data_IF_127168318727
#
_entry.id   IF_127168318727
#
_cell.length_a   1.000
_cell.length_b   1.000
_cell.length_c   1.000
_cell.angle_alpha   90.00
_cell.angle_beta   90.00
_cell.angle_gamma   90.00
#
_symmetry.space_group_name_H-M   'P 1'
#
loop_
_entity.id
_entity.type
_entity.pdbx_description
1 polymer ?
#
# COMPACT_ATOMS: atom_id res chain seq x y z
N UNK A 1 -5.39 18.42 -2.29
CA UNK A 1 -3.63 18.94 -2.41
C UNK A 1 -3.40 17.73 -3.42
N UNK A 2 -2.31 17.46 -4.22
CA UNK A 2 -1.79 16.57 -4.61
C UNK A 2 -1.24 15.54 -3.89
N UNK A 3 -2.28 14.29 -4.78
CA UNK A 3 -1.48 12.63 -4.45
C UNK A 3 -0.10 12.67 -4.00
N UNK A 4 0.27 11.88 -3.28
CA UNK A 4 1.38 11.68 -2.40
C UNK A 4 2.38 10.78 -3.70
N UNK A 5 3.06 11.03 -4.02
CA UNK A 5 4.04 10.91 -4.56
C UNK A 5 5.93 10.39 -4.19
N UNK A 6 5.83 11.01 -2.93
CA UNK A 6 7.29 11.01 -2.45
C UNK A 6 6.64 9.65 -1.01
N UNK A 7 7.96 8.74 -1.63
CA UNK A 7 7.35 7.44 -0.27
C UNK A 7 7.89 8.26 0.97
N UNK A 8 8.60 9.34 1.10
CA UNK A 8 9.42 9.99 2.20
C UNK A 8 8.44 10.36 3.28
N UNK A 9 7.12 10.90 2.62
CA UNK A 9 5.88 11.48 3.28
C UNK A 9 5.55 9.95 3.86
N UNK A 10 5.30 9.05 3.81
CA UNK A 10 4.71 7.56 4.32
C UNK A 10 5.44 7.60 5.39
N UNK A 11 4.40 7.05 6.39
CA UNK A 11 5.03 6.50 8.38
C UNK A 11 4.21 5.12 7.96
N UNK A 12 5.17 4.29 9.01
CA UNK A 12 4.61 3.17 9.18
C UNK A 12 3.82 3.26 10.40
N UNK A 13 2.47 2.29 10.59
CA UNK A 13 1.69 2.37 11.42
C UNK A 13 2.28 1.43 12.22
N UNK A 14 1.98 0.97 13.68
CA UNK A 14 2.08 -0.08 14.61
C UNK A 14 0.78 -0.55 14.33
N UNK A 15 -0.39 -0.50 14.28
CA UNK A 15 -1.91 -0.59 14.42
C UNK A 15 -2.93 -0.27 12.79
N UNK A 16 -3.61 -1.26 13.06
CA UNK A 16 -4.61 -0.97 11.81
C UNK A 16 -5.64 0.15 12.10
N UNK A 17 -6.45 0.42 10.90
CA UNK A 17 -7.32 1.45 11.13
C UNK A 17 -7.97 1.10 12.24
N UNK A 18 -8.79 2.22 13.26
CA UNK A 18 -9.90 1.83 13.96
C UNK A 18 -9.49 1.23 15.43
N UNK A 19 -7.43 1.38 15.47
CA UNK A 19 -6.54 0.78 16.93
C UNK A 19 -6.16 1.68 17.17
N UNK A 20 -6.52 3.15 16.90
CA UNK A 20 -5.79 4.20 17.12
C UNK A 20 -4.48 4.36 16.65
N UNK A 21 -4.28 4.08 15.04
CA UNK A 21 -3.35 4.10 14.03
C UNK A 21 -2.37 5.70 14.61
N UNK A 22 -0.83 5.52 14.47
CA UNK A 22 0.09 6.05 14.46
C UNK A 22 1.19 6.51 13.32
N UNK A 23 0.56 5.79 11.80
CA UNK A 23 0.99 6.19 11.22
C UNK A 23 0.55 5.80 9.33
N UNK A 24 0.17 6.04 8.82
CA UNK A 24 -0.03 5.89 7.37
C UNK A 24 0.22 5.06 6.07
N UNK A 25 0.48 4.03 6.49
CA UNK A 25 0.69 2.59 6.17
C UNK A 25 1.06 1.38 7.33
N UNK A 26 0.20 0.48 7.38
CA UNK A 26 0.26 -0.44 8.44
C UNK A 26 0.37 -1.65 7.35
N UNK A 27 1.29 -2.44 7.93
CA UNK A 27 1.41 -3.94 7.14
C UNK A 27 1.49 -5.28 7.97
N UNK A 28 0.63 -5.92 7.83
CA UNK A 28 0.52 -7.27 8.45
C UNK A 28 0.98 -8.27 7.81
N UNK A 29 2.40 -8.76 7.58
CA UNK A 29 2.77 -10.11 7.47
C UNK A 29 2.60 -11.37 7.80
N UNK A 30 1.41 -11.34 9.22
CA UNK A 30 1.13 -12.85 9.59
C UNK A 30 -0.08 -12.76 9.62
N UNK A 31 -0.85 -12.04 8.95
CA UNK A 31 -2.44 -12.24 7.97
C UNK A 31 -2.50 -13.27 7.87
N UNK A 32 -3.26 -13.82 6.80
CA UNK A 32 -3.64 -15.07 6.21
C UNK A 32 -4.66 -14.56 5.88
N UNK A 33 -4.75 -14.14 4.04
CA UNK A 33 -3.38 -13.67 3.44
C UNK A 33 -2.83 -12.59 3.98
N UNK A 34 -1.17 -12.67 3.80
CA UNK A 34 -0.56 -10.93 4.11
C UNK A 34 -0.98 -9.92 3.69
N UNK A 35 -1.23 -8.60 4.38
CA UNK A 35 -1.86 -7.93 4.09
C UNK A 35 -1.35 -6.37 4.26
N UNK A 36 -1.43 -5.17 3.11
CA UNK A 36 -1.04 -4.14 3.24
C UNK A 36 -2.38 -2.90 3.35
N UNK A 37 -2.52 -2.44 4.33
CA UNK A 37 -3.96 -1.09 4.65
C UNK A 37 -2.34 0.49 4.31
N UNK A 38 -3.70 0.97 3.66
CA UNK A 38 -3.52 2.86 3.68
C UNK A 38 -4.59 3.17 4.68
N UNK A 39 -4.06 4.16 5.16
CA UNK A 39 -4.46 4.89 6.30
C UNK A 39 -5.04 6.30 6.05
N UNK A 40 -5.84 6.66 5.68
CA UNK A 40 -6.37 7.98 4.99
C UNK A 40 -6.89 8.87 6.61
N UNK A 41 -6.31 10.05 6.30
CA UNK A 41 -6.68 11.37 7.56
C UNK A 41 -8.30 11.55 7.98
N UNK A 42 -8.92 11.31 6.52
CA UNK A 42 -10.19 11.59 7.13
C UNK A 42 -11.36 10.67 6.93
N UNK A 43 -10.78 8.96 6.93
CA UNK A 43 -11.49 8.39 6.73
C UNK A 43 -12.03 7.83 8.36
N UNK A 44 -13.37 7.11 8.53
CA UNK A 44 -13.58 6.75 9.85
C UNK A 44 -12.57 5.42 10.56
N UNK A 45 -11.70 6.15 11.81
CA UNK A 45 -10.77 5.32 12.46
C UNK A 45 -8.83 5.51 11.62
N UNK A 46 -9.23 6.63 10.81
CA UNK A 46 -7.79 7.02 10.18
C UNK A 46 -6.87 7.76 11.28
N UNK A 47 -5.63 8.45 10.90
CA UNK A 47 -4.52 8.96 11.63
C UNK A 47 -4.87 10.23 10.88
N UNK A 48 -5.34 11.01 11.98
CA UNK A 48 -5.29 12.77 11.66
C UNK A 48 -4.56 13.39 11.30
N UNK A 49 -3.30 12.33 11.56
CA UNK A 49 -1.61 13.80 10.86
C UNK A 49 -1.52 12.68 10.01
N UNK A 50 -2.06 11.71 9.17
CA UNK A 50 -1.88 11.27 7.79
C UNK A 50 -1.36 12.06 6.81
N UNK A 51 -0.41 12.03 5.95
CA UNK A 51 -0.33 13.32 4.55
C UNK A 51 -1.24 13.12 3.71
N UNK A 52 -1.92 12.19 3.90
CA UNK A 52 -2.87 11.93 2.36
C UNK A 52 -4.79 11.70 2.78
N UNK A 53 -5.68 12.36 2.40
CA UNK A 53 -7.21 12.11 2.75
C UNK A 53 -7.62 11.09 1.57
N UNK A 54 -8.58 10.76 1.68
CA UNK A 54 -9.18 9.81 1.02
C UNK A 54 -9.18 9.84 -0.58
N UNK A 55 -9.21 11.06 -0.99
CA UNK A 55 -9.62 12.09 -2.34
C UNK A 55 -8.54 11.94 -2.99
N UNK A 56 -7.15 12.05 -2.24
CA UNK A 56 -5.78 12.32 -2.60
C UNK A 56 -5.14 11.13 -3.32
N UNK A 57 -5.17 10.24 -2.19
CA UNK A 57 -4.72 9.11 -2.06
C UNK A 57 -2.55 9.17 -2.71
N UNK A 58 -2.55 7.87 -2.68
CA UNK A 58 -1.01 7.84 -2.80
C UNK A 58 -0.53 6.94 -4.22
N UNK A 59 0.56 7.31 -4.65
CA UNK A 59 0.58 7.23 -5.63
C UNK A 59 1.51 5.25 -5.56
N UNK A 60 1.01 4.39 -6.65
CA UNK A 60 1.82 2.82 -6.48
C UNK A 60 3.40 2.57 -6.13
N UNK A 61 4.20 4.03 -7.12
CA UNK A 61 5.38 4.21 -7.11
C UNK A 61 5.81 4.69 -5.53
N UNK A 62 5.24 5.54 -4.94
CA UNK A 62 5.66 5.76 -3.82
C UNK A 62 5.28 4.53 -2.74
N UNK A 63 3.97 4.00 -2.58
CA UNK A 63 4.03 3.05 -2.20
C UNK A 63 5.22 1.68 -2.02
N UNK A 64 5.37 1.32 -3.66
CA UNK A 64 6.62 0.68 -3.66
C UNK A 64 7.95 0.56 -2.97
N UNK A 65 8.15 2.13 -3.07
CA UNK A 65 9.38 2.76 -2.97
C UNK A 65 9.39 2.64 -1.10
N UNK A 66 8.27 3.16 -0.33
CA UNK A 66 8.28 2.45 1.16
C UNK A 66 8.36 1.38 1.24
N UNK A 67 7.38 0.45 0.71
CA UNK A 67 7.83 -0.91 0.97
C UNK A 67 9.57 -1.37 1.10
N UNK A 68 10.10 -1.02 -0.05
CA UNK A 68 11.80 -1.31 -0.46
C UNK A 68 12.23 -0.58 0.72
N UNK A 69 11.94 0.81 1.33
CA UNK A 69 12.75 1.12 2.86
C UNK A 69 12.27 0.44 3.82
N UNK A 70 11.12 -0.17 4.23
CA UNK A 70 11.01 -0.86 5.12
C UNK A 70 11.25 -1.85 5.72
N UNK A 71 11.59 -2.80 4.19
CA UNK A 71 12.00 -3.78 3.85
C UNK A 71 14.02 -4.18 4.33
N UNK A 72 14.47 -2.63 3.68
CA UNK A 72 15.74 -2.25 3.95
C UNK A 72 16.22 -2.21 5.75
N UNK A 73 15.35 -1.15 5.79
CA UNK A 73 15.34 -0.59 7.73
C UNK A 73 14.93 -1.89 8.36
N UNK A 74 16.20 -2.50 8.87
CA UNK A 74 16.14 -3.58 10.20
C UNK A 74 15.54 -3.01 11.49
N UNK A 75 14.78 -2.41 11.95
CA UNK A 75 15.19 -1.50 12.90
C UNK A 75 13.54 -1.62 13.88
N UNK A 76 12.49 -2.10 13.43
CA UNK A 76 11.66 -2.25 14.02
C UNK A 76 10.47 -3.28 13.95
N UNK A 77 10.38 -4.32 12.55
CA UNK A 77 9.07 -4.81 12.59
C UNK A 77 9.64 -6.04 12.13
N UNK A 78 11.33 -6.82 11.72
CA UNK A 78 12.07 -7.88 11.11
C UNK A 78 10.88 -8.33 9.84
N UNK A 79 10.94 -7.04 8.70
CA UNK A 79 10.17 -7.68 7.78
C UNK A 79 11.39 -8.57 6.84
N UNK A 80 12.97 -8.18 7.08
CA UNK A 80 13.22 -8.93 6.83
C UNK A 80 13.40 -10.53 6.68
N UNK A 81 12.67 -10.98 7.40
CA UNK A 81 12.18 -12.53 7.59
C UNK A 81 10.68 -12.65 6.68
N UNK A 82 10.12 -11.85 5.61
CA UNK A 82 8.96 -12.33 4.98
C UNK A 82 9.60 -11.98 3.47
N UNK A 83 8.69 -12.73 3.03
CA UNK A 83 8.77 -12.43 1.41
C UNK A 83 8.27 -11.13 0.58
N UNK A 84 8.71 -10.58 0.07
CA UNK A 84 8.75 -8.79 -0.13
C UNK A 84 7.26 -8.71 -1.29
N UNK A 85 6.22 -8.26 -1.09
CA UNK A 85 5.18 -8.22 -1.14
C UNK A 85 4.97 -7.97 -2.50
N UNK A 86 5.73 -7.30 -3.21
CA UNK A 86 5.26 -6.40 -4.65
C UNK A 86 6.75 -6.75 -5.42
N UNK A 87 6.36 -7.26 -6.77
CA UNK A 87 7.60 -7.07 -7.99
C UNK A 87 6.93 -6.03 -9.04
N UNK A 88 7.86 -4.80 -9.64
CA UNK A 88 7.57 -3.85 -10.16
C UNK A 88 8.14 -4.52 -11.83
N UNK A 89 7.17 -4.97 -12.63
CA UNK A 89 7.11 -5.18 -14.10
C UNK A 89 7.66 -3.89 -14.54
N UNK A 90 6.81 -2.72 -14.63
CA UNK A 90 7.04 -1.55 -15.28
C UNK A 90 6.84 -0.21 -14.18
N UNK A 91 7.42 1.39 -14.61
CA UNK A 91 7.06 2.18 -13.89
C UNK A 91 5.47 2.51 -13.39
N UNK A 92 4.60 2.11 -13.60
CA UNK A 92 3.41 1.68 -13.72
C UNK A 92 2.53 0.76 -13.59
N UNK A 93 3.19 -0.55 -13.96
CA UNK A 93 2.50 -2.09 -13.95
C UNK A 93 3.14 -2.62 -12.84
N UNK A 94 2.23 -3.20 -11.65
CA UNK A 94 3.21 -3.77 -10.65
C UNK A 94 2.60 -5.51 -10.52
N UNK A 95 3.06 -5.92 -9.15
CA UNK A 95 2.21 -7.40 -9.36
C UNK A 95 2.45 -7.32 -7.22
N UNK A 96 1.38 -7.87 -6.93
CA UNK A 96 1.61 -8.30 -5.62
C UNK A 96 1.30 -9.84 -6.16
N UNK A 97 2.43 -10.37 -5.13
CA UNK A 97 3.30 -11.89 -5.10
C UNK A 97 3.54 -12.32 -3.87
N UNK A 98 3.29 -14.04 -3.97
CA UNK A 98 3.36 -14.31 -2.55
C UNK A 98 2.23 -14.39 -1.96
N UNK A 99 0.88 -14.05 -2.45
CA UNK A 99 -0.41 -14.24 -2.08
C UNK A 99 -0.80 -12.79 -1.02
N UNK A 100 0.29 -12.12 -0.78
CA UNK A 100 0.05 -10.37 -0.79
C UNK A 100 -1.16 -9.62 -1.20
N UNK A 101 -1.96 -8.89 -0.50
CA UNK A 101 -3.20 -8.28 -0.84
C UNK A 101 -3.59 -6.97 -0.08
N UNK A 102 -4.15 -6.17 -0.79
CA UNK A 102 -4.32 -4.94 -0.08
C UNK A 102 -5.48 -4.92 0.82
N UNK A 103 -5.74 -4.84 1.71
CA UNK A 103 -6.20 -5.37 3.58
C UNK A 103 -8.19 -4.89 2.94
N UNK A 104 -7.92 -4.04 2.83
CA UNK A 104 -9.68 -3.68 2.15
C UNK A 104 -9.94 -2.95 0.60
N UNK A 105 -11.09 -2.88 0.29
CA UNK A 105 -11.39 -2.12 -1.32
C UNK A 105 -11.38 -0.88 -0.48
N UNK A 106 -10.97 -0.17 0.52
CA UNK A 106 -10.84 1.32 0.48
C UNK A 106 -9.14 1.32 0.64
N UNK A 107 -8.73 0.66 1.02
CA UNK A 107 -7.13 0.86 0.56
C UNK A 107 -6.82 0.41 -1.00
N UNK A 108 -7.60 -0.46 -1.45
CA UNK A 108 -7.19 -0.58 -3.23
C UNK A 108 -7.63 0.92 -4.01
N UNK A 109 -8.76 1.50 -3.40
CA UNK A 109 -9.21 3.11 -4.13
C UNK A 109 -8.44 4.36 -3.73
N UNK A 110 -7.45 3.99 -2.58
CA UNK A 110 -6.41 5.27 -2.20
C UNK A 110 -5.62 4.97 -3.11
N UNK A 111 -5.05 3.89 -3.88
CA UNK A 111 -3.63 3.66 -4.94
C UNK A 111 -4.49 4.29 -5.84
N UNK A 112 -4.16 5.63 -6.82
CA UNK A 112 -4.17 6.50 -7.80
C UNK A 112 -3.58 5.94 -8.84
N UNK A 113 -3.15 5.76 -9.34
CA UNK A 113 -1.40 5.30 -10.10
C UNK A 113 -1.38 4.52 -10.16
N UNK A 114 -1.31 3.99 -11.62
CA UNK A 114 -0.87 2.27 -11.94
C UNK A 114 -1.79 1.20 -12.12
N UNK A 115 -1.35 0.11 -12.37
CA UNK A 115 -1.80 -1.17 -12.27
C UNK A 115 -1.27 -2.26 -11.42
N UNK A 116 -2.17 -3.40 -11.50
CA UNK A 116 -1.48 -3.99 -9.93
C UNK A 116 -2.52 -5.30 -10.64
N UNK A 117 -1.75 -6.53 -10.27
CA UNK A 117 -2.19 -8.08 -10.10
C UNK A 117 -2.06 -8.55 -8.98
N UNK A 118 -2.83 -9.37 -8.53
CA UNK A 118 -2.69 -10.21 -7.24
C UNK A 118 -2.54 -11.29 -7.42
N UNK A 119 -1.27 -12.20 -7.39
CA UNK A 119 -1.08 -13.30 -7.52
C UNK A 119 -0.98 -14.03 -6.24
N UNK A 120 -1.74 -15.41 -6.29
CA UNK A 120 -1.73 -16.57 -5.03
C UNK A 120 0.10 -16.65 -4.71
N UNK A 121 -0.31 -17.76 -4.06
CA UNK A 121 1.35 -18.55 -3.61
C UNK A 121 1.91 -19.13 -4.43
N UNK A 122 0.93 -19.49 -5.48
CA UNK A 122 1.03 -20.55 -6.85
C UNK A 122 1.76 -19.72 -8.21
N UNK A 123 1.62 -18.34 -7.94
CA UNK A 123 1.25 -17.82 -9.31
C UNK A 123 -0.19 -17.35 -9.86
N UNK A 124 -1.22 -17.82 -9.77
CA UNK A 124 -1.78 -17.68 -10.24
C UNK A 124 -2.84 -16.12 -9.73
N UNK A 125 -3.66 -15.93 -10.97
CA UNK A 125 -3.88 -14.25 -10.36
C UNK A 125 -5.49 -14.35 -10.29
N UNK A 126 -5.27 -13.95 -8.98
CA UNK A 126 -6.50 -13.26 -8.75
C UNK A 126 -7.84 -12.67 -8.74
N UNK A 127 -7.02 -11.26 -9.10
CA UNK A 127 -7.43 -9.90 -9.25
C UNK A 127 -6.47 -9.02 -10.12
N UNK A 128 -6.76 -8.84 -11.00
CA UNK A 128 -6.09 -7.32 -11.73
C UNK A 128 -6.85 -6.22 -11.70
N UNK A 129 -5.95 -5.20 -11.07
CA UNK A 129 -6.83 -3.51 -11.16
C UNK A 129 -5.83 -2.63 -12.03
N UNK A 130 -6.54 -1.89 -12.49
CA UNK A 130 -5.98 -1.00 -13.68
C UNK A 130 -6.38 0.77 -13.53
N UNK A 131 -5.10 1.35 -13.15
CA UNK A 131 -5.07 2.77 -12.54
C UNK A 131 -5.88 3.44 -14.21
N UNK A 132 -6.72 3.90 -14.60
CA UNK A 132 -7.34 4.58 -15.34
C UNK A 132 -7.00 6.07 -15.32
N UNK A 133 -6.40 6.28 -16.00
CA UNK A 133 -5.87 8.56 -15.65
C UNK A 133 -6.60 9.03 -17.20
N UNK A 134 -7.66 9.26 -16.97
CA UNK A 134 -8.19 10.01 -18.43
C UNK A 134 -7.54 11.63 -18.61
N UNK A 135 -7.24 12.05 -19.53
CA UNK A 135 -6.74 13.51 -19.95
C UNK A 135 -8.23 14.69 -20.09
N UNK A 136 -9.51 14.36 -18.70
CA UNK A 136 -10.45 15.10 -19.18
C UNK A 136 -10.32 16.35 -19.74
N UNK A 137 -10.97 16.84 -20.89
CA UNK A 137 -10.88 18.29 -21.76
C UNK A 137 -12.23 18.31 -20.58
#
# INVERSE_FOLDING_TARGET
MPTIVDPDDLTLSSQPVGSSPDGSVYIDPTSTPPTIQLIASDQTGGFGSSPFTEKEGVSLQALYSFLKLQWKQNDTDDFFKFLFPMEAITSEQFEFINNWEPADDATRSFIRTGGWTEKDAGGTEKQSWMGVITLGN
#
